data_IF_547134360857
#
_entry.id   IF_547134360857
#
_cell.length_a   1.000
_cell.length_b   1.000
_cell.length_c   1.000
_cell.angle_alpha   90.00
_cell.angle_beta   90.00
_cell.angle_gamma   90.00
#
_symmetry.space_group_name_H-M   'P 1'
#
loop_
_entity.id
_entity.type
_entity.pdbx_description
1 polymer ?
#
# COMPACT_ATOMS: atom_id res chain seq x y z
N UNK A 1 35.14 -93.55 -46.64
CA UNK A 1 35.35 -92.10 -45.66
C UNK A 1 34.94 -90.98 -45.41
N UNK A 2 34.00 -91.31 -44.37
CA UNK A 2 34.03 -90.25 -43.67
C UNK A 2 33.80 -88.55 -44.01
N UNK A 3 33.52 -87.46 -43.60
CA UNK A 3 32.15 -86.88 -43.08
C UNK A 3 32.16 -85.48 -42.35
N UNK A 4 30.80 -85.35 -42.97
CA UNK A 4 30.08 -83.59 -41.92
C UNK A 4 31.27 -82.54 -42.06
N UNK A 5 30.04 -81.40 -41.89
CA UNK A 5 29.90 -80.49 -40.70
C UNK A 5 30.94 -79.38 -41.11
N UNK A 6 31.02 -77.52 -40.77
CA UNK A 6 29.82 -77.24 -40.12
C UNK A 6 30.19 -75.85 -39.57
N UNK A 7 29.16 -74.72 -39.80
CA UNK A 7 29.54 -73.31 -38.50
C UNK A 7 30.35 -71.80 -39.82
N UNK A 8 29.42 -71.02 -39.12
CA UNK A 8 28.55 -70.36 -38.78
C UNK A 8 29.26 -68.50 -38.20
N UNK A 9 28.30 -67.70 -38.26
CA UNK A 9 28.62 -66.39 -37.11
C UNK A 9 29.11 -65.55 -38.01
N UNK A 10 28.82 -64.11 -38.38
CA UNK A 10 27.82 -63.54 -37.69
C UNK A 10 27.51 -61.63 -38.26
N UNK A 11 26.90 -61.58 -38.15
CA UNK A 11 26.20 -60.11 -37.18
C UNK A 11 26.55 -58.55 -38.04
N UNK A 12 25.91 -57.80 -38.44
CA UNK A 12 25.23 -56.44 -38.11
C UNK A 12 24.16 -55.77 -39.21
N UNK A 13 23.32 -55.67 -39.36
CA UNK A 13 22.50 -54.63 -39.90
C UNK A 13 22.19 -53.24 -38.41
N UNK A 14 22.23 -52.80 -38.53
CA UNK A 14 21.97 -52.12 -37.78
C UNK A 14 20.80 -50.93 -38.51
N UNK A 15 19.23 -51.29 -38.08
CA UNK A 15 18.32 -50.53 -38.38
C UNK A 15 18.53 -48.99 -37.77
N UNK A 16 18.47 -47.98 -38.11
CA UNK A 16 17.95 -46.66 -37.56
C UNK A 16 16.50 -46.58 -37.56
N UNK A 17 16.24 -46.69 -36.20
CA UNK A 17 14.57 -46.48 -36.32
C UNK A 17 14.46 -45.07 -35.78
N UNK A 18 14.12 -44.42 -37.03
CA UNK A 18 13.67 -43.10 -36.93
C UNK A 18 12.35 -42.86 -35.73
N UNK A 19 12.70 -42.86 -34.69
CA UNK A 19 10.91 -42.32 -33.71
C UNK A 19 11.02 -40.86 -34.12
N UNK A 20 9.95 -40.69 -34.74
CA UNK A 20 9.60 -39.80 -34.89
C UNK A 20 9.12 -39.32 -33.33
N UNK A 21 9.86 -38.16 -32.73
CA UNK A 21 9.32 -37.42 -31.49
C UNK A 21 7.74 -37.27 -31.80
N UNK A 22 6.72 -37.93 -31.96
CA UNK A 22 4.97 -37.17 -31.94
C UNK A 22 5.04 -36.10 -30.73
N UNK A 23 4.87 -34.95 -31.07
CA UNK A 23 5.00 -34.06 -30.27
C UNK A 23 3.91 -34.52 -28.98
N UNK A 24 4.28 -34.51 -27.61
CA UNK A 24 3.06 -34.59 -26.93
C UNK A 24 1.84 -33.89 -26.61
N UNK A 25 0.71 -33.95 -27.76
CA UNK A 25 -0.68 -33.26 -26.83
C UNK A 25 -0.34 -33.34 -25.75
N UNK A 26 0.33 -32.28 -25.41
CA UNK A 26 -0.38 -31.16 -23.26
C UNK A 26 -1.84 -31.03 -23.71
N UNK A 27 -2.86 -32.56 -23.63
CA UNK A 27 -4.25 -32.00 -24.13
C UNK A 27 -4.62 -30.60 -22.87
N UNK A 28 -4.65 -29.56 -23.67
CA UNK A 28 -5.28 -27.97 -23.43
C UNK A 28 -6.44 -28.35 -22.51
N UNK A 29 -5.62 -27.60 -21.06
CA UNK A 29 -7.93 -27.87 -20.62
C UNK A 29 -8.66 -27.13 -20.84
N UNK A 30 -9.34 -26.42 -20.45
CA UNK A 30 -10.32 -25.65 -20.72
C UNK A 30 -10.96 -24.90 -18.87
N UNK A 31 -11.44 -23.48 -18.75
CA UNK A 31 -12.09 -22.83 -17.60
C UNK A 31 -12.84 -22.38 -18.11
N UNK A 32 -14.12 -23.12 -17.35
CA UNK A 32 -15.80 -22.23 -17.29
C UNK A 32 -15.90 -22.00 -16.08
N UNK A 33 -16.49 -20.30 -15.67
CA UNK A 33 -16.61 -19.82 -14.66
C UNK A 33 -18.29 -18.89 -14.76
N UNK A 34 -18.68 -18.62 -13.57
CA UNK A 34 -20.02 -17.37 -13.68
C UNK A 34 -19.77 -16.56 -12.32
N UNK A 35 -19.98 -15.98 -12.81
CA UNK A 35 -20.14 -14.73 -11.65
C UNK A 35 -21.12 -13.99 -11.45
N UNK A 36 -21.24 -14.16 -10.03
CA UNK A 36 -22.65 -13.31 -9.50
C UNK A 36 -22.09 -12.21 -8.34
N UNK A 37 -23.02 -11.22 -8.39
CA UNK A 37 -23.14 -10.53 -7.13
C UNK A 37 -24.75 -10.42 -6.39
N UNK A 38 -24.81 -10.66 -5.07
CA UNK A 38 -25.71 -10.46 -4.51
C UNK A 38 -25.70 -9.12 -3.76
N UNK A 39 -26.48 -7.88 -3.81
CA UNK A 39 -26.70 -7.05 -3.37
C UNK A 39 -27.69 -6.91 -2.25
N UNK A 40 -27.34 -6.07 -0.70
CA UNK A 40 -28.06 -6.57 0.03
C UNK A 40 -29.43 -6.69 0.65
N UNK A 41 -29.93 -7.29 0.87
CA UNK A 41 -31.42 -7.65 1.25
C UNK A 41 -31.88 -8.25 -0.42
N UNK A 42 -31.17 -8.03 -1.20
CA UNK A 42 -31.57 -8.43 -2.96
C UNK A 42 -31.26 -10.19 -3.40
N UNK A 43 -31.70 -10.12 -4.38
CA UNK A 43 -31.71 -11.58 -4.97
C UNK A 43 -30.26 -11.47 -5.71
N UNK A 44 -29.29 -12.81 -5.76
CA UNK A 44 -27.97 -12.69 -6.61
C UNK A 44 -28.21 -12.43 -8.03
N UNK A 45 -27.59 -11.61 -8.72
CA UNK A 45 -27.60 -10.95 -9.64
C UNK A 45 -26.14 -11.61 -10.59
N UNK A 46 -26.35 -11.62 -12.10
CA UNK A 46 -24.99 -11.95 -12.83
C UNK A 46 -24.17 -10.93 -13.11
N UNK A 47 -23.27 -10.77 -13.48
CA UNK A 47 -22.32 -9.93 -13.57
C UNK A 47 -22.19 -9.97 -15.04
N UNK A 48 -22.77 -9.32 -15.69
CA UNK A 48 -23.00 -9.34 -17.48
C UNK A 48 -22.26 -8.55 -17.98
N UNK A 49 -21.07 -9.09 -19.30
CA UNK A 49 -20.77 -8.24 -20.15
C UNK A 49 -19.71 -7.78 -19.20
N UNK A 50 -18.54 -8.67 -18.76
CA UNK A 50 -17.68 -7.74 -17.64
C UNK A 50 -16.24 -8.75 -18.40
N UNK A 51 -15.57 -8.15 -18.47
CA UNK A 51 -14.15 -8.34 -18.83
C UNK A 51 -13.25 -8.89 -17.15
N UNK A 52 -13.17 -10.36 -17.70
CA UNK A 52 -12.12 -11.26 -16.77
C UNK A 52 -10.81 -11.09 -17.55
N UNK A 53 -9.87 -11.29 -16.18
CA UNK A 53 -8.46 -11.69 -17.06
C UNK A 53 -8.06 -13.01 -16.24
N UNK A 54 -7.50 -13.57 -17.62
CA UNK A 54 -6.92 -15.26 -16.70
C UNK A 54 -5.15 -15.07 -16.51
N UNK A 55 -5.05 -14.82 -15.73
CA UNK A 55 -3.32 -14.73 -15.20
C UNK A 55 -2.46 -15.86 -14.58
N UNK A 56 -1.09 -15.60 -15.18
CA UNK A 56 -0.32 -16.70 -14.59
C UNK A 56 -0.09 -16.47 -13.20
N UNK A 57 -0.64 -15.35 -12.57
CA UNK A 57 0.24 -14.77 -11.79
C UNK A 57 -1.02 -14.07 -10.62
N UNK A 58 -1.54 -13.96 -9.39
CA UNK A 58 -2.25 -12.56 -8.99
C UNK A 58 -2.08 -11.26 -8.70
N UNK A 59 -3.48 -10.94 -9.03
CA UNK A 59 -2.79 -9.33 -9.21
C UNK A 59 -2.48 -8.49 -8.02
N UNK A 60 -3.13 -9.13 -7.11
CA UNK A 60 -2.62 -8.73 -5.41
C UNK A 60 -1.18 -9.10 -5.75
N UNK A 61 -0.10 -10.13 -6.09
CA UNK A 61 1.55 -10.00 -6.56
C UNK A 61 1.84 -8.96 -7.03
N UNK A 62 0.72 -9.10 -8.08
CA UNK A 62 1.53 -8.13 -9.39
C UNK A 62 1.48 -6.85 -8.97
N UNK A 63 0.34 -6.31 -8.20
CA UNK A 63 0.45 -4.98 -7.23
C UNK A 63 1.83 -5.15 -6.83
N UNK A 64 2.07 -5.78 -5.83
CA UNK A 64 3.38 -5.47 -5.18
C UNK A 64 4.63 -5.90 -6.09
N UNK A 65 4.77 -6.39 -6.84
CA UNK A 65 5.68 -6.01 -8.02
C UNK A 65 6.11 -4.74 -8.16
N UNK A 66 4.78 -4.05 -8.71
CA UNK A 66 4.53 -2.59 -9.09
C UNK A 66 4.78 -1.74 -8.30
N UNK A 67 4.46 -1.96 -6.60
CA UNK A 67 5.37 -1.24 -5.37
C UNK A 67 6.92 -1.38 -5.63
N UNK A 68 7.32 -2.53 -6.10
CA UNK A 68 8.88 -3.03 -5.48
C UNK A 68 9.44 -1.95 -6.73
N UNK A 69 9.04 -1.52 -8.26
CA UNK A 69 9.81 -0.87 -8.63
C UNK A 69 9.29 0.56 -9.04
N UNK A 70 8.17 0.84 -7.75
CA UNK A 70 8.18 2.10 -7.46
C UNK A 70 7.96 2.28 -6.02
N UNK A 71 9.14 2.56 -4.93
CA UNK A 71 9.17 2.30 -3.69
C UNK A 71 8.67 3.31 -2.59
N UNK A 72 8.04 3.14 -1.99
CA UNK A 72 7.29 3.89 -0.56
C UNK A 72 8.40 4.99 -1.01
N UNK A 73 7.96 6.96 -0.36
CA UNK A 73 8.65 7.60 -0.04
C UNK A 73 9.33 7.70 1.20
N UNK A 74 10.60 7.71 0.95
CA UNK A 74 11.78 7.65 2.74
C UNK A 74 10.87 8.74 3.70
N UNK A 75 10.45 8.56 4.56
CA UNK A 75 9.88 9.16 5.68
C UNK A 75 11.33 9.93 6.47
N UNK A 76 12.24 9.74 6.57
CA UNK A 76 13.19 10.15 7.27
C UNK A 76 13.63 11.17 6.27
N UNK A 77 14.03 10.84 5.21
CA UNK A 77 14.82 11.49 3.93
C UNK A 77 13.48 12.65 4.23
N UNK A 78 12.16 12.46 3.92
CA UNK A 78 10.83 13.36 3.83
C UNK A 78 11.17 14.41 5.13
N UNK A 79 11.46 14.00 6.06
CA UNK A 79 11.41 14.77 7.80
C UNK A 79 13.25 15.63 7.30
N UNK A 80 14.21 14.94 6.89
CA UNK A 80 15.26 15.52 6.92
C UNK A 80 15.29 17.19 5.89
N UNK A 81 14.62 17.02 4.73
CA UNK A 81 14.14 17.93 3.70
C UNK A 81 13.31 18.85 4.78
N UNK A 82 12.83 18.80 5.55
CA UNK A 82 11.42 19.92 6.07
C UNK A 82 12.72 21.03 6.53
N UNK A 83 11.55 22.74 6.06
CA UNK A 83 12.29 23.40 6.27
C UNK A 83 11.99 23.66 8.04
N UNK A 84 12.33 23.21 8.56
CA UNK A 84 12.14 23.29 10.31
C UNK A 84 13.65 22.91 11.00
N UNK A 85 13.34 23.35 12.67
CA UNK A 85 14.42 22.64 12.96
C UNK A 85 15.30 21.49 13.75
N UNK A 86 16.48 21.44 14.08
CA UNK A 86 16.69 19.96 13.90
C UNK A 86 16.16 18.82 15.09
N UNK A 87 15.73 20.28 16.49
CA UNK A 87 14.79 19.71 17.40
C UNK A 87 13.37 18.77 16.80
N UNK A 88 12.46 19.87 16.00
CA UNK A 88 11.62 19.17 15.86
C UNK A 88 11.37 17.86 14.56
N UNK A 89 12.70 18.47 14.09
CA UNK A 89 12.89 16.88 12.82
C UNK A 89 12.97 15.88 13.46
N UNK A 90 14.00 15.85 15.03
CA UNK A 90 13.99 14.80 15.58
C UNK A 90 13.01 14.24 16.36
N UNK A 91 12.13 15.32 16.53
CA UNK A 91 10.83 14.84 17.45
C UNK A 91 9.86 14.18 16.32
N UNK A 92 9.59 14.94 15.14
CA UNK A 92 9.07 13.62 14.01
C UNK A 92 9.74 12.63 13.79
N UNK A 93 11.25 12.38 13.66
CA UNK A 93 11.64 10.94 13.94
C UNK A 93 11.68 9.86 14.98
N UNK A 94 10.93 10.21 16.32
CA UNK A 94 10.82 9.89 17.61
C UNK A 94 8.99 9.36 17.56
N UNK A 95 8.70 9.85 16.67
CA UNK A 95 7.09 9.81 16.73
C UNK A 95 6.37 8.98 15.53
N UNK A 96 5.25 8.44 15.66
CA UNK A 96 4.75 7.80 14.33
C UNK A 96 3.85 9.03 13.66
N UNK A 97 3.72 10.29 13.91
CA UNK A 97 3.44 11.44 13.34
C UNK A 97 3.79 12.50 12.62
N UNK A 98 2.84 13.30 11.42
CA UNK A 98 3.77 14.25 10.85
C UNK A 98 2.93 15.44 11.42
N UNK A 99 1.72 15.00 11.70
CA UNK A 99 0.33 16.20 11.62
C UNK A 99 0.12 16.45 13.10
N UNK A 100 0.96 18.45 12.97
CA UNK A 100 1.10 18.91 13.86
C UNK A 100 -0.29 19.54 13.82
N UNK A 101 -1.09 19.41 13.20
CA UNK A 101 -2.95 20.04 13.25
C UNK A 101 -3.80 19.11 14.08
N UNK A 102 -2.99 17.62 14.61
CA UNK A 102 -4.01 16.67 15.05
C UNK A 102 -5.02 17.65 16.42
N UNK A 103 -5.91 17.36 16.10
CA UNK A 103 -6.42 18.04 17.59
C UNK A 103 -6.32 17.12 18.97
N UNK A 104 -5.22 15.98 18.50
CA UNK A 104 -4.91 15.17 19.67
C UNK A 104 -3.24 15.40 20.00
N UNK A 105 -2.75 16.31 19.57
CA UNK A 105 -1.30 16.86 19.64
C UNK A 105 -1.22 16.94 20.70
N UNK A 106 -1.66 18.05 21.86
CA UNK A 106 -1.76 17.97 23.15
C UNK A 106 -1.06 16.79 23.73
N UNK A 107 -1.72 15.70 23.51
CA UNK A 107 -2.12 14.30 24.15
C UNK A 107 -0.08 14.11 23.82
N UNK A 108 0.45 14.02 22.71
CA UNK A 108 1.56 14.01 22.13
C UNK A 108 2.47 14.80 23.14
N UNK A 109 2.06 15.72 22.80
CA UNK A 109 3.52 16.93 23.83
C UNK A 109 3.54 16.64 25.33
N UNK A 110 4.74 16.18 25.56
CA UNK A 110 5.76 16.76 27.00
C UNK A 110 5.81 17.91 27.38
N UNK A 111 6.11 18.59 28.22
CA UNK A 111 6.28 19.10 28.94
C UNK A 111 8.16 19.87 28.22
N UNK A 112 8.87 18.68 28.18
CA UNK A 112 9.81 18.77 27.51
C UNK A 112 10.24 19.21 26.06
N UNK A 113 9.48 18.28 25.53
CA UNK A 113 8.77 18.68 24.14
C UNK A 113 8.41 20.09 23.88
N UNK A 114 7.53 19.98 24.64
CA UNK A 114 7.36 21.91 24.25
C UNK A 114 8.37 23.48 24.07
N UNK A 115 9.13 22.68 25.55
CA UNK A 115 10.24 23.58 25.68
C UNK A 115 11.20 23.28 25.23
N UNK A 116 11.89 22.24 24.32
CA UNK A 116 12.99 21.35 24.09
C UNK A 116 13.04 21.74 22.79
N UNK A 117 11.96 21.65 21.82
CA UNK A 117 12.03 22.17 20.19
C UNK A 117 11.01 23.97 20.39
N UNK A 118 11.78 24.40 19.34
CA UNK A 118 11.93 26.09 19.59
C UNK A 118 10.36 26.04 18.69
N UNK A 119 9.83 25.13 18.13
CA UNK A 119 8.44 25.74 17.25
C UNK A 119 7.18 25.62 18.29
N UNK A 120 7.76 24.33 19.17
CA UNK A 120 6.53 24.09 20.02
C UNK A 120 6.76 24.90 21.32
N UNK A 121 7.38 25.38 21.61
CA UNK A 121 8.09 26.44 22.45
C UNK A 121 7.04 27.87 22.36
N UNK A 122 7.41 28.19 20.49
CA UNK A 122 7.02 29.38 20.35
C UNK A 122 5.21 29.04 19.55
N UNK A 123 4.96 28.22 20.08
CA UNK A 123 3.54 28.45 19.56
C UNK A 123 2.81 28.47 21.10
N UNK A 124 2.93 27.79 21.98
CA UNK A 124 2.83 27.92 22.97
C UNK A 124 3.14 29.00 23.82
N UNK A 125 3.86 29.31 23.60
CA UNK A 125 4.11 31.23 23.96
C UNK A 125 3.08 32.12 23.13
N UNK A 126 2.77 31.60 21.99
CA UNK A 126 1.75 32.48 21.33
C UNK A 126 0.58 32.10 21.49
N UNK A 127 -0.13 31.01 21.91
CA UNK A 127 -1.54 30.03 21.99
C UNK A 127 -1.55 31.31 23.52
N UNK A 128 -0.87 31.14 24.85
CA UNK A 128 -1.17 31.85 26.25
C UNK A 128 -0.28 33.23 26.16
N UNK A 129 -0.03 33.93 25.19
CA UNK A 129 0.58 35.53 25.36
C UNK A 129 -0.45 36.42 25.45
N UNK A 130 -1.72 36.27 24.87
CA UNK A 130 -3.27 36.77 24.35
C UNK A 130 -3.57 37.36 26.13
N UNK A 131 -3.24 37.09 26.94
CA UNK A 131 -3.74 37.58 27.98
C UNK A 131 -4.95 37.22 29.06
N UNK A 132 -5.44 36.10 28.16
CA UNK A 132 -6.75 35.62 28.97
C UNK A 132 -6.19 34.47 29.53
N UNK A 133 -4.90 34.31 29.45
CA UNK A 133 -4.15 32.97 30.60
C UNK A 133 -3.72 33.47 31.41
N UNK A 134 -4.49 33.80 32.70
CA UNK A 134 -3.92 33.58 34.13
C UNK A 134 -2.70 33.31 34.57
N UNK A 135 -2.12 34.43 34.70
CA UNK A 135 -0.37 33.85 35.71
C UNK A 135 0.39 33.13 34.55
N UNK A 136 0.14 33.16 33.48
CA UNK A 136 1.31 33.04 32.50
C UNK A 136 2.47 33.78 32.76
N UNK A 137 3.50 32.74 32.55
CA UNK A 137 5.53 33.75 32.83
C UNK A 137 5.36 34.54 31.57
N UNK A 138 5.90 35.97 31.99
CA UNK A 138 6.77 36.63 31.02
C UNK A 138 8.13 36.90 31.05
N UNK A 139 8.72 36.98 29.56
CA UNK A 139 9.91 36.80 29.66
C UNK A 139 10.51 38.36 30.27
N UNK A 140 11.69 37.81 30.72
CA UNK A 140 12.12 39.60 31.77
C UNK A 140 13.38 40.16 30.56
N UNK A 141 14.03 39.31 29.78
CA UNK A 141 14.99 40.07 28.78
C UNK A 141 14.29 40.44 27.19
N UNK A 142 15.34 41.08 26.22
CA UNK A 142 14.80 41.38 25.10
C UNK A 142 15.83 40.96 24.54
N UNK A 143 15.19 40.64 23.06
CA UNK A 143 16.10 40.23 22.03
C UNK A 143 17.46 41.45 21.92
N UNK A 144 17.46 42.69 22.22
CA UNK A 144 18.47 43.51 22.57
C UNK A 144 19.81 43.15 23.74
N UNK A 145 19.27 42.40 24.54
CA UNK A 145 19.84 41.80 25.73
C UNK A 145 20.79 41.02 25.12
N UNK A 146 20.55 40.29 24.23
CA UNK A 146 21.11 39.05 23.58
C UNK A 146 22.59 39.30 22.82
N UNK A 147 22.77 40.42 22.22
CA UNK A 147 23.74 41.21 21.60
C UNK A 147 24.37 42.24 22.93
N UNK A 148 24.02 42.91 23.55
CA UNK A 148 24.61 44.24 24.49
C UNK A 148 24.88 43.43 25.49
N UNK A 149 24.41 42.54 26.51
CA UNK A 149 24.53 41.63 27.69
C UNK A 149 24.66 40.19 27.38
N UNK A 150 24.79 39.30 26.66
CA UNK A 150 24.71 37.65 26.44
C UNK A 150 24.42 37.09 27.85
N UNK A 151 25.70 37.00 28.87
CA UNK A 151 25.13 36.24 30.04
C UNK A 151 24.64 36.73 30.93
N UNK A 152 23.83 38.10 30.60
CA UNK A 152 22.50 38.28 31.85
C UNK A 152 21.04 37.67 30.99
N UNK A 153 21.15 38.10 29.29
CA UNK A 153 20.19 37.20 28.55
C UNK A 153 19.89 35.92 28.79
N UNK A 154 21.29 34.98 28.64
CA UNK A 154 21.13 33.37 29.18
C UNK A 154 20.61 32.89 30.00
N UNK A 155 21.17 33.86 31.41
CA UNK A 155 20.98 33.37 32.76
C UNK A 155 18.76 34.33 32.68
N UNK A 156 18.40 34.95 32.43
CA UNK A 156 17.27 35.25 31.97
C UNK A 156 15.69 34.70 31.12
N UNK A 157 16.63 33.79 30.35
CA UNK A 157 16.15 32.97 29.35
C UNK A 157 16.27 31.63 30.05
N UNK A 158 16.57 30.84 30.87
CA UNK A 158 16.98 29.84 31.58
C UNK A 158 15.93 30.11 32.66
N UNK A 159 15.80 30.85 33.65
CA UNK A 159 14.81 31.33 34.50
C UNK A 159 13.57 31.32 34.02
N UNK A 160 13.13 31.88 32.70
CA UNK A 160 11.69 31.56 32.35
C UNK A 160 11.40 30.41 31.65
N UNK A 161 12.24 29.82 31.21
CA UNK A 161 11.88 28.41 30.82
C UNK A 161 12.03 27.35 32.07
N UNK A 162 12.10 27.84 33.19
CA UNK A 162 12.34 27.27 34.34
C UNK A 162 10.57 27.74 34.93
N UNK A 163 9.99 28.94 35.00
CA UNK A 163 9.04 29.19 35.54
C UNK A 163 7.62 28.76 34.25
N UNK A 164 8.18 28.56 32.94
CA UNK A 164 7.16 27.95 32.18
C UNK A 164 6.88 26.70 32.42
N UNK A 165 8.16 25.49 32.76
CA UNK A 165 7.96 24.15 33.06
C UNK A 165 6.98 24.12 34.32
N UNK A 166 7.37 24.77 35.09
CA UNK A 166 6.35 25.19 36.54
C UNK A 166 4.97 25.13 36.01
N UNK A 167 4.63 26.20 35.45
CA UNK A 167 3.58 26.69 34.86
C UNK A 167 2.94 25.86 34.15
N UNK A 168 3.60 25.05 33.21
CA UNK A 168 3.33 23.87 32.36
C UNK A 168 2.72 22.20 33.02
N UNK A 169 3.25 22.02 34.36
CA UNK A 169 2.97 21.10 35.31
C UNK A 169 1.85 21.64 36.05
N UNK A 170 1.56 22.65 36.38
CA UNK A 170 0.36 23.12 37.03
C UNK A 170 -0.83 23.75 36.54
N UNK A 171 -0.47 23.58 35.12
CA UNK A 171 -1.77 23.66 33.91
C UNK A 171 -1.39 23.19 32.81
N UNK A 172 -1.74 21.37 32.89
CA UNK A 172 -1.94 20.86 31.76
C UNK A 172 -2.26 21.36 30.39
N UNK A 173 -3.60 21.94 31.19
CA UNK A 173 -4.53 22.47 30.07
C UNK A 173 -4.05 23.69 29.47
N UNK A 174 -2.90 24.65 29.83
CA UNK A 174 -2.36 25.51 28.79
C UNK A 174 -2.14 24.59 27.75
N UNK A 175 -2.04 23.84 27.28
CA UNK A 175 -1.64 23.07 26.20
C UNK A 175 -2.54 23.10 25.06
N UNK A 176 -3.78 23.06 25.70
CA UNK A 176 -4.73 22.70 24.88
C UNK A 176 -5.23 23.50 23.85
N UNK A 177 -5.13 23.61 22.25
CA UNK A 177 -5.50 24.41 20.87
C UNK A 177 -3.92 24.93 20.70
N UNK A 178 -2.33 24.14 20.67
CA UNK A 178 -1.44 24.49 20.13
C UNK A 178 -1.20 24.15 19.30
N UNK A 179 -2.04 23.24 18.03
CA UNK A 179 -2.26 22.37 17.50
C UNK A 179 -3.19 23.56 16.13
N UNK A 180 -3.67 24.74 16.59
CA UNK A 180 -4.08 25.81 15.30
C UNK A 180 -2.85 26.57 15.40
N UNK A 181 -1.44 26.48 15.89
CA UNK A 181 -0.68 27.28 15.44
C UNK A 181 -0.13 26.81 13.91
N UNK A 182 0.02 25.50 14.16
CA UNK A 182 0.63 24.71 13.18
C UNK A 182 -0.34 24.21 11.54
N UNK A 183 -1.78 25.09 11.70
CA UNK A 183 -2.10 25.02 10.24
C UNK A 183 -1.33 25.07 9.18
N UNK A 184 -0.97 26.11 8.97
CA UNK A 184 -0.06 26.29 7.98
C UNK A 184 1.28 25.54 7.48
N UNK A 185 2.05 25.59 9.04
CA UNK A 185 3.28 24.63 9.02
C UNK A 185 3.29 22.70 8.87
N UNK A 186 2.22 22.61 9.11
CA UNK A 186 2.00 21.35 9.14
C UNK A 186 2.51 19.68 7.82
N UNK A 187 3.31 19.59 7.77
CA UNK A 187 3.78 18.55 7.16
C UNK A 187 2.98 17.65 6.42
N UNK A 188 1.95 16.98 7.29
CA UNK A 188 0.89 15.83 7.11
C UNK A 188 0.62 15.55 5.61
N UNK A 189 -0.04 16.98 5.16
CA UNK A 189 -1.14 17.02 3.69
C UNK A 189 0.50 17.20 2.78
N UNK A 190 1.77 17.22 2.57
CA UNK A 190 2.81 17.16 1.79
C UNK A 190 3.16 15.98 1.68
N UNK A 191 2.91 14.59 2.78
CA UNK A 191 2.94 13.98 3.03
C UNK A 191 2.23 12.70 2.25
N UNK A 192 1.23 12.75 2.59
CA UNK A 192 0.21 12.50 1.97
C UNK A 192 -0.01 12.72 0.63
N UNK A 193 0.12 13.53 -0.04
CA UNK A 193 0.27 13.70 -1.46
C UNK A 193 1.49 13.44 -2.05
N UNK A 194 2.92 13.14 -1.35
CA UNK A 194 3.75 12.00 -1.52
C UNK A 194 3.34 10.95 -2.11
N UNK A 195 2.47 9.77 -0.73
CA UNK A 195 1.76 8.85 -0.88
C UNK A 195 0.85 8.72 -1.78
N UNK A 196 -0.11 9.75 -1.99
CA UNK A 196 -1.01 9.50 -3.09
C UNK A 196 -0.94 9.58 -4.12
N UNK A 197 0.19 9.92 -4.95
CA UNK A 197 1.00 10.15 -6.27
C UNK A 197 1.66 8.74 -6.15
N UNK A 198 2.44 8.63 -5.27
CA UNK A 198 3.07 7.07 -5.48
C UNK A 198 1.57 6.11 -5.81
N UNK A 199 0.61 5.88 -4.97
CA UNK A 199 -0.43 5.15 -5.25
C UNK A 199 -1.45 5.35 -6.71
N UNK A 200 -1.24 6.56 -6.94
CA UNK A 200 -1.83 6.42 -8.32
C UNK A 200 -0.86 6.29 -9.32
N UNK A 201 0.70 6.05 -9.03
CA UNK A 201 0.96 5.42 -10.21
C UNK A 201 1.04 3.84 -10.28
N UNK A 202 1.25 3.25 -8.95
CA UNK A 202 1.04 2.16 -8.86
C UNK A 202 -0.21 1.86 -9.38
N UNK A 203 -1.38 2.30 -9.02
CA UNK A 203 -2.69 1.68 -9.59
C UNK A 203 -2.54 1.82 -11.37
N UNK A 204 -2.11 2.54 -11.84
CA UNK A 204 -1.67 2.68 -13.38
C UNK A 204 -0.74 1.47 -13.80
N UNK A 205 0.04 1.15 -12.98
CA UNK A 205 1.01 0.59 -13.42
C UNK A 205 0.86 -0.97 -13.57
N UNK A 206 0.55 -1.59 -12.18
CA UNK A 206 0.15 -2.60 -12.02
C UNK A 206 -1.30 -2.84 -13.35
N UNK A 207 -1.70 -2.35 -13.61
CA UNK A 207 -3.00 -3.34 -14.73
C UNK A 207 -2.26 -3.55 -16.16
N UNK A 208 -1.20 -2.39 -16.09
CA UNK A 208 -0.32 -2.73 -17.67
C UNK A 208 0.26 -3.85 -17.53
N UNK A 209 0.71 -3.95 -16.23
CA UNK A 209 1.98 -5.33 -15.57
C UNK A 209 1.33 -6.10 -16.11
N UNK A 210 0.26 -6.48 -15.92
CA UNK A 210 -0.77 -7.67 -15.44
C UNK A 210 -0.90 -8.12 -17.17
N UNK A 211 -1.15 -7.60 -18.06
CA UNK A 211 -2.08 -7.29 -19.44
C UNK A 211 -0.76 -7.47 -19.91
N UNK A 212 0.49 -6.89 -19.86
CA UNK A 212 1.78 -7.19 -20.75
C UNK A 212 2.92 -8.50 -20.56
N UNK A 213 2.92 -8.86 -19.09
CA UNK A 213 3.73 -10.05 -18.67
C UNK A 213 2.80 -11.21 -18.17
N UNK A 214 1.90 -10.95 -17.67
CA UNK A 214 0.85 -12.14 -17.24
C UNK A 214 -0.07 -12.63 -17.40
N UNK A 215 -0.87 -11.94 -18.71
CA UNK A 215 -2.26 -12.36 -19.13
C UNK A 215 -1.97 -13.54 -20.14
N UNK A 216 -2.58 -14.90 -19.67
CA UNK A 216 -2.69 -15.72 -20.33
C UNK A 216 -4.13 -15.51 -20.97
N UNK A 217 -4.57 -15.12 -21.11
CA UNK A 217 -6.36 -14.84 -21.94
C UNK A 217 -7.21 -13.73 -21.51
N UNK A 218 -7.93 -13.19 -21.46
CA UNK A 218 -9.21 -12.24 -21.71
C UNK A 218 -10.26 -13.26 -21.93
N UNK A 219 -11.46 -13.20 -21.09
CA UNK A 219 -12.78 -13.66 -21.38
C UNK A 219 -13.89 -12.66 -20.49
N UNK A 220 -14.55 -12.59 -21.59
CA UNK A 220 -15.59 -11.86 -20.81
C UNK A 220 -17.09 -12.75 -20.80
N UNK A 221 -17.96 -12.49 -20.08
CA UNK A 221 -19.03 -12.87 -19.27
C UNK A 221 -20.20 -12.51 -20.19
N UNK A 222 -21.13 -13.71 -20.47
CA UNK A 222 -22.11 -13.66 -20.86
C UNK A 222 -23.47 -13.00 -20.28
N UNK A 223 -25.04 -12.28 -20.80
CA UNK A 223 -25.63 -12.15 -20.42
C UNK A 223 -26.41 -12.60 -18.98
N UNK A 224 -26.19 -14.24 -18.65
CA UNK A 224 -26.05 -14.65 -17.36
C UNK A 224 -24.63 -15.21 -16.61
N UNK A 225 -23.63 -14.07 -16.92
CA UNK A 225 -22.51 -13.95 -16.08
C UNK A 225 -21.64 -15.12 -16.60
N UNK A 226 -21.85 -16.11 -17.14
CA UNK A 226 -21.12 -17.03 -17.65
C UNK A 226 -20.08 -16.91 -18.86
N UNK A 227 -18.90 -17.63 -18.60
CA UNK A 227 -17.55 -17.42 -19.30
C UNK A 227 -16.85 -18.92 -19.17
N UNK A 228 -16.69 -19.54 -20.99
CA UNK A 228 -15.94 -19.99 -21.33
C UNK A 228 -14.60 -19.77 -22.25
N UNK A 229 -13.07 -20.36 -21.56
CA UNK A 229 -12.08 -20.70 -21.87
C UNK A 229 -11.36 -21.71 -22.43
N UNK A 230 -11.19 -21.85 -23.08
CA UNK A 230 -10.50 -23.40 -24.09
C UNK A 230 -9.04 -23.14 -24.44
N UNK A 231 -8.31 -24.12 -24.37
CA UNK A 231 -6.78 -23.94 -24.79
C UNK A 231 -6.13 -23.66 -23.99
N UNK A 232 -6.25 -23.39 -23.03
CA UNK A 232 -5.42 -22.81 -21.65
C UNK A 232 -4.11 -24.23 -21.29
N UNK A 233 -2.95 -23.92 -21.42
CA UNK A 233 -2.06 -25.66 -21.00
C UNK A 233 -1.98 -25.27 -19.58
N UNK A 234 -2.27 -26.36 -19.16
CA UNK A 234 -2.45 -27.07 -17.79
C UNK A 234 -1.08 -26.18 -16.93
N UNK A 235 -1.35 -25.98 -15.77
CA UNK A 235 -0.83 -24.74 -15.11
C UNK A 235 -1.94 -24.17 -13.57
N UNK A 236 -1.24 -23.43 -13.21
CA UNK A 236 -1.51 -22.31 -11.93
C UNK A 236 -1.87 -21.63 -12.49
N UNK A 237 -3.32 -20.56 -12.19
CA UNK A 237 -3.60 -19.16 -12.95
C UNK A 237 -4.68 -18.74 -11.48
N UNK A 238 -4.84 -17.56 -12.36
CA UNK A 238 -5.92 -16.53 -11.55
C UNK A 238 -6.93 -16.03 -12.36
N UNK A 239 -8.32 -15.86 -11.68
CA UNK A 239 -8.97 -15.01 -12.64
C UNK A 239 -9.42 -14.00 -11.81
N UNK A 240 -8.95 -13.07 -12.68
CA UNK A 240 -9.11 -11.42 -12.06
C UNK A 240 -9.93 -10.17 -12.46
N UNK A 241 -10.21 -9.42 -12.09
CA UNK A 241 -11.26 -8.52 -12.30
C UNK A 241 -9.80 -7.08 -12.25
N UNK A 242 -8.82 -7.28 -11.96
CA UNK A 242 -8.06 -6.38 -11.88
C UNK A 242 -8.15 -4.83 -11.34
N UNK A 243 -8.81 -5.02 -10.15
CA UNK A 243 -9.39 -3.83 -9.84
C UNK A 243 -10.19 -2.99 -10.20
N UNK A 244 -11.00 -3.62 -11.14
CA UNK A 244 -11.93 -3.16 -11.69
C UNK A 244 -13.50 -3.63 -10.84
N UNK A 245 -14.08 -2.37 -10.37
CA UNK A 245 -15.63 -2.81 -9.80
C UNK A 245 -16.01 -3.77 -10.57
N UNK A 246 -16.73 -4.57 -10.32
CA UNK A 246 -18.01 -5.44 -10.67
C UNK A 246 -19.18 -4.51 -9.68
N UNK A 247 -20.23 -4.55 -10.20
CA UNK A 247 -21.37 -3.96 -9.60
C UNK A 247 -22.41 -4.63 -10.11
N UNK A 248 -23.15 -4.58 -8.52
CA UNK A 248 -24.99 -4.57 -8.55
C UNK A 248 -25.68 -4.24 -7.02
N UNK A 249 -26.28 -3.23 -7.20
CA UNK A 249 -27.26 -2.40 -6.46
C UNK A 249 -26.20 -1.33 -5.23
N UNK A 250 -26.11 -2.11 -4.34
CA UNK A 250 -25.00 -1.27 -3.17
C UNK A 250 -23.75 -1.81 -2.99
N UNK A 251 -23.62 -3.15 -3.74
CA UNK A 251 -21.90 -3.90 -3.69
C UNK A 251 -21.65 -3.80 -4.52
N UNK A 252 -20.15 -3.50 -4.47
CA UNK A 252 -19.04 -3.12 -5.24
C UNK A 252 -18.17 -4.24 -4.70
N UNK A 253 -17.64 -5.20 -5.80
CA UNK A 253 -16.50 -6.52 -5.62
C UNK A 253 -15.72 -6.76 -6.74
N UNK A 254 -14.98 -6.96 -6.46
CA UNK A 254 -13.36 -7.15 -7.81
C UNK A 254 -12.62 -8.50 -7.31
N UNK A 255 -12.33 -9.39 -8.18
CA UNK A 255 -11.94 -10.99 -7.90
C UNK A 255 -10.18 -11.05 -8.41
N UNK A 256 -9.76 -12.00 -7.70
CA UNK A 256 -8.60 -12.24 -7.64
C UNK A 256 -8.45 -13.75 -7.16
N UNK A 257 -9.02 -14.52 -8.13
CA UNK A 257 -9.26 -16.34 -7.45
C UNK A 257 -8.39 -17.21 -7.94
N UNK A 258 -7.51 -18.05 -7.27
CA UNK A 258 -6.65 -19.33 -7.94
C UNK A 258 -7.42 -20.06 -8.58
N UNK A 259 -6.74 -20.79 -9.71
CA UNK A 259 -7.82 -21.76 -10.62
C UNK A 259 -6.66 -22.79 -10.63
N UNK A 260 -6.53 -24.13 -10.68
CA UNK A 260 -5.85 -24.79 -11.35
C UNK A 260 -6.51 -25.57 -13.07
N UNK A 261 -5.64 -25.31 -13.84
CA UNK A 261 -6.24 -25.81 -15.01
C UNK A 261 -5.34 -27.65 -15.19
N UNK A 262 -5.96 -28.33 -15.13
CA UNK A 262 -5.59 -29.97 -15.43
C UNK A 262 -5.50 -30.11 -16.97
N UNK A 263 -4.74 -30.84 -17.75
CA UNK A 263 -5.14 -31.40 -18.98
C UNK A 263 -5.98 -32.24 -19.21
N UNK A 264 -6.61 -31.63 -20.20
CA UNK A 264 -7.66 -32.06 -21.13
C UNK A 264 -9.24 -32.07 -20.24
N UNK A 265 -9.02 -31.26 -19.31
CA UNK A 265 -9.97 -31.05 -18.32
C UNK A 265 -10.70 -30.02 -18.19
N UNK A 266 -12.00 -29.95 -17.92
CA UNK A 266 -12.15 -28.05 -17.18
C UNK A 266 -12.30 -28.15 -15.82
N UNK A 267 -12.09 -26.83 -15.52
CA UNK A 267 -11.64 -26.43 -14.20
C UNK A 267 -13.19 -25.49 -14.16
N UNK A 268 -14.12 -25.74 -13.36
CA UNK A 268 -14.98 -24.91 -12.89
C UNK A 268 -15.10 -23.93 -11.39
N UNK A 269 -15.58 -22.83 -11.69
CA UNK A 269 -15.17 -21.82 -10.62
C UNK A 269 -16.67 -21.07 -10.62
N UNK A 270 -17.16 -20.85 -9.83
CA UNK A 270 -18.44 -19.47 -9.02
C UNK A 270 -17.57 -18.72 -8.65
N UNK A 271 -17.72 -17.42 -8.76
CA UNK A 271 -17.18 -16.10 -8.39
C UNK A 271 -18.79 -15.37 -7.47
N UNK A 272 -18.12 -14.76 -6.57
CA UNK A 272 -19.53 -14.74 -5.29
C UNK A 272 -19.01 -13.56 -4.43
N UNK A 273 -19.98 -12.83 -4.24
CA UNK A 273 -19.61 -11.69 -2.87
C UNK A 273 -18.34 -12.60 -1.70
N UNK A 274 -18.62 -14.36 -1.54
CA UNK A 274 -17.55 -14.67 -0.69
C UNK A 274 -16.21 -15.27 -0.87
N UNK A 275 -15.87 -15.24 -2.36
CA UNK A 275 -14.81 -15.29 -2.90
C UNK A 275 -14.13 -14.03 -3.42
N UNK A 276 -14.54 -12.79 -3.49
CA UNK A 276 -14.42 -11.47 -3.75
C UNK A 276 -13.24 -11.08 -2.81
N UNK A 277 -12.16 -10.48 -2.97
CA UNK A 277 -10.91 -9.47 -2.27
C UNK A 277 -12.20 -8.33 -1.88
N UNK A 278 -12.10 -8.52 -0.49
CA UNK A 278 -12.42 -6.73 -0.01
C UNK A 278 -11.97 -5.73 -1.16
N UNK A 279 -12.84 -5.02 -1.29
CA UNK A 279 -12.65 -3.33 -1.60
C UNK A 279 -11.53 -2.84 -1.04
N UNK A 280 -10.59 -2.90 -0.86
CA UNK A 280 -9.34 -2.58 0.01
C UNK A 280 -9.49 -0.58 -0.36
N UNK A 281 -10.09 0.17 0.50
CA UNK A 281 -10.17 1.41 0.59
C UNK A 281 -11.50 1.84 -0.04
N UNK A 282 -12.29 2.36 0.54
CA UNK A 282 -12.99 3.64 0.21
C UNK A 282 -13.66 4.03 2.02
N UNK A 283 -12.83 3.83 3.20
CA UNK A 283 -13.33 4.57 4.06
C UNK A 283 -12.72 6.21 3.31
N UNK A 284 -14.01 6.94 3.32
CA UNK A 284 -13.87 8.69 3.39
C UNK A 284 -12.81 9.39 4.05
#
# INVERSE_FOLDING_TARGET
MRKTAWLIFSLLVFRFATAGAAPAQTAAGALEFSAHITPTAARSEPVRQFTFYILTKSYTQIVKEAEEKDPAPDRNAFIDGLQASPELRAWFKAHDTLDLASPDLDKLLTADDILGVPEFLAAYQRSNSGGATMGFPKPKYTEADRTKRPEKYEKLRQDYLKALRKYLHAHPESVTTIELEFQDSNPQRKWDALLSARHKRVSRTAPDLAQLKFLAVKAETDLEGHALVSGLPPGDYWISSLNLDASAGDMRVHWDVPVRIEAGQTARVELSNLNSVEASGSNP
#
